data_IF_293915678767
#
_entry.id   IF_293915678767
#
_cell.length_a   1.000
_cell.length_b   1.000
_cell.length_c   1.000
_cell.angle_alpha   90.00
_cell.angle_beta   90.00
_cell.angle_gamma   90.00
#
_symmetry.space_group_name_H-M   'P 1'
#
loop_
_entity.id
_entity.type
_entity.pdbx_description
1 polymer ?
#
# COMPACT_ATOMS: atom_id res chain seq x y z
N UNK A 1 15.95 -16.23 0.90
CA UNK A 1 16.03 -14.76 1.33
C UNK A 1 14.66 -15.21 2.70
N UNK A 2 15.44 -14.16 3.68
CA UNK A 2 14.94 -14.06 5.05
C UNK A 2 12.99 -13.97 4.75
N UNK A 3 12.10 -14.49 5.44
CA UNK A 3 10.53 -14.28 4.78
C UNK A 3 10.35 -12.78 4.74
N UNK A 4 10.75 -12.00 6.08
CA UNK A 4 10.81 -10.46 5.89
C UNK A 4 11.58 -9.31 5.11
N UNK A 5 12.25 -9.91 4.60
CA UNK A 5 13.30 -9.04 3.25
C UNK A 5 12.38 -9.71 1.85
N UNK A 6 11.62 -10.69 1.77
CA UNK A 6 10.77 -10.42 0.73
C UNK A 6 9.79 -10.16 0.86
N UNK A 7 9.00 -9.85 1.68
CA UNK A 7 7.75 -9.32 2.32
C UNK A 7 8.24 -7.71 1.65
N UNK A 8 8.88 -6.91 2.57
CA UNK A 8 8.98 -5.53 1.76
C UNK A 8 9.69 -5.37 0.92
N UNK A 9 10.14 -6.48 0.02
CA UNK A 9 10.52 -6.23 -1.52
C UNK A 9 9.20 -5.92 -1.92
N UNK A 10 8.63 -6.97 -2.03
CA UNK A 10 7.63 -7.50 -2.53
C UNK A 10 6.29 -6.58 -2.12
N UNK A 11 5.87 -6.16 -1.31
CA UNK A 11 5.32 -4.82 -0.89
C UNK A 11 5.59 -3.80 -1.25
N UNK A 12 6.69 -3.31 -1.34
CA UNK A 12 7.84 -2.05 -1.48
C UNK A 12 7.50 -2.00 -3.35
N UNK A 13 7.84 -3.19 -3.90
CA UNK A 13 7.54 -2.66 -5.38
C UNK A 13 5.62 -2.27 -5.89
N UNK A 14 5.23 -3.19 -4.92
CA UNK A 14 3.84 -3.24 -5.08
C UNK A 14 3.55 -1.84 -4.81
N UNK A 15 3.87 -1.09 -3.80
CA UNK A 15 3.68 0.13 -3.46
C UNK A 15 4.02 1.09 -4.22
N UNK A 16 5.09 1.10 -5.29
CA UNK A 16 5.65 1.61 -5.66
C UNK A 16 4.72 1.43 -7.21
N UNK A 17 4.42 0.93 -7.65
CA UNK A 17 4.11 0.58 -9.04
C UNK A 17 2.34 1.04 -8.94
N UNK A 18 1.74 1.03 -7.42
CA UNK A 18 0.56 1.39 -7.87
C UNK A 18 0.12 2.96 -7.43
N UNK A 19 1.32 3.47 -6.85
CA UNK A 19 1.67 5.14 -6.46
C UNK A 19 2.06 5.09 -7.85
N UNK A 20 2.92 4.90 -8.63
CA UNK A 20 2.95 5.22 -9.91
C UNK A 20 2.00 5.57 -10.87
N UNK A 21 0.73 4.64 -10.67
CA UNK A 21 -0.61 4.97 -11.40
C UNK A 21 -1.51 5.84 -11.31
N UNK A 22 -0.66 6.32 -10.20
CA UNK A 22 -1.84 8.05 -9.52
C UNK A 22 -1.35 9.40 -9.90
N UNK A 23 -0.37 8.98 -10.80
CA UNK A 23 0.75 10.08 -11.43
C UNK A 23 -0.07 11.01 -12.61
N UNK A 24 -0.53 12.30 -12.52
CA UNK A 24 -0.74 13.10 -13.61
C UNK A 24 -0.23 12.51 -15.12
N UNK A 25 -0.96 12.27 -16.25
CA UNK A 25 -1.27 11.27 -17.25
C UNK A 25 -1.33 10.25 -16.91
N UNK A 26 -1.07 9.45 -16.02
CA UNK A 26 -2.31 7.65 -16.30
C UNK A 26 -2.94 8.28 -15.09
N UNK A 27 -3.23 8.67 -13.93
CA UNK A 27 -4.78 8.74 -13.21
C UNK A 27 -5.39 9.37 -14.39
N UNK A 28 -5.43 10.60 -14.93
CA UNK A 28 -6.33 11.24 -16.08
C UNK A 28 -7.06 10.24 -16.80
N UNK A 29 -6.29 9.44 -17.67
CA UNK A 29 -6.42 8.28 -18.33
C UNK A 29 -7.46 7.31 -17.61
N UNK A 30 -7.30 7.02 -16.67
CA UNK A 30 -7.73 6.21 -16.21
C UNK A 30 -9.35 6.93 -15.05
N UNK A 31 -9.99 7.45 -15.53
CA UNK A 31 -10.70 8.80 -14.62
C UNK A 31 -11.86 7.59 -14.76
N UNK A 32 -12.39 7.52 -15.62
CA UNK A 32 -13.76 6.76 -15.86
C UNK A 32 -13.63 5.28 -15.82
N UNK A 33 -12.78 4.50 -15.85
CA UNK A 33 -12.62 3.20 -15.10
C UNK A 33 -12.67 2.92 -13.43
N UNK A 34 -12.05 4.58 -12.84
CA UNK A 34 -11.56 4.57 -11.73
C UNK A 34 -12.78 4.86 -10.42
N UNK A 35 -13.72 6.06 -11.81
CA UNK A 35 -14.96 6.81 -11.08
C UNK A 35 -16.01 6.68 -12.25
N UNK A 36 -16.49 5.32 -11.98
CA UNK A 36 -17.72 5.68 -13.87
C UNK A 36 -18.71 6.66 -12.93
N UNK A 37 -19.13 7.47 -13.74
CA UNK A 37 -19.94 8.28 -13.67
C UNK A 37 -19.35 9.47 -13.43
N UNK A 38 -18.12 9.80 -13.48
CA UNK A 38 -17.39 11.22 -13.01
C UNK A 38 -18.27 12.44 -13.72
N UNK A 39 -18.92 13.35 -12.53
CA UNK A 39 -20.31 14.27 -13.03
C UNK A 39 -19.06 15.71 -13.49
N UNK A 40 -17.91 15.68 -14.06
CA UNK A 40 -17.36 16.80 -13.98
C UNK A 40 -16.51 16.75 -15.59
N UNK A 41 -16.88 18.03 -16.01
CA UNK A 41 -15.80 18.05 -17.30
C UNK A 41 -14.18 17.43 -17.05
N UNK A 42 -13.49 16.91 -18.05
CA UNK A 42 -12.15 16.48 -17.42
C UNK A 42 -11.06 17.25 -17.64
N UNK A 43 -11.42 18.65 -17.79
CA UNK A 43 -10.52 20.39 -17.62
C UNK A 43 -10.93 20.80 -16.42
N UNK A 44 -12.19 20.21 -15.78
CA UNK A 44 -12.77 20.86 -14.78
C UNK A 44 -12.16 21.07 -13.78
N UNK A 45 -12.61 21.83 -12.82
CA UNK A 45 -12.08 22.47 -10.91
C UNK A 45 -11.62 20.83 -10.51
N UNK A 46 -12.82 20.41 -10.71
CA UNK A 46 -13.46 19.17 -9.88
C UNK A 46 -12.22 17.67 -10.18
N UNK A 47 -12.24 17.48 -11.45
CA UNK A 47 -11.35 16.57 -12.57
C UNK A 47 -9.95 16.72 -11.66
N UNK A 48 -9.43 18.39 -11.92
CA UNK A 48 -7.65 18.49 -11.52
C UNK A 48 -7.75 18.40 -9.85
N UNK A 49 -8.72 18.77 -9.26
CA UNK A 49 -8.52 18.83 -7.68
C UNK A 49 -8.63 17.23 -7.66
N UNK A 50 -9.68 16.43 -7.97
CA UNK A 50 -9.28 15.10 -7.98
C UNK A 50 -7.69 14.62 -8.16
N UNK A 51 -7.24 14.51 -9.08
CA UNK A 51 -6.15 14.38 -9.58
C UNK A 51 -5.09 14.99 -8.80
N UNK A 52 -5.10 15.87 -8.59
CA UNK A 52 -3.85 16.29 -7.32
C UNK A 52 -3.96 15.87 -6.18
N UNK A 53 -5.28 15.42 -5.72
CA UNK A 53 -5.10 14.43 -4.60
C UNK A 53 -4.79 13.20 -4.51
N UNK A 54 -5.61 12.45 -5.67
CA UNK A 54 -5.02 11.37 -6.22
C UNK A 54 -3.09 11.83 -6.42
N UNK A 55 -2.73 12.31 -6.91
CA UNK A 55 -1.72 12.69 -6.83
C UNK A 55 -0.73 12.17 -5.54
N UNK A 56 -1.00 13.20 -4.36
CA UNK A 56 -0.44 13.00 -3.18
C UNK A 56 -0.64 11.82 -2.76
N UNK A 57 -2.04 11.44 -3.28
CA UNK A 57 -1.59 9.65 -2.55
C UNK A 57 -0.45 9.17 -3.10
N UNK A 58 -0.56 8.76 -4.48
CA UNK A 58 0.36 8.19 -5.03
C UNK A 58 1.82 8.86 -5.22
N UNK A 59 2.17 10.13 -4.21
CA UNK A 59 3.60 9.97 -3.94
C UNK A 59 3.55 9.49 -2.14
N UNK A 60 2.56 9.12 -1.65
CA UNK A 60 2.90 8.55 -0.41
C UNK A 60 3.13 7.09 -0.22
N UNK A 61 2.22 6.83 -1.33
CA UNK A 61 2.75 5.39 -1.16
C UNK A 61 4.08 5.07 -2.24
N UNK A 62 4.60 5.91 -2.68
CA UNK A 62 5.95 5.89 -3.32
C UNK A 62 7.10 5.83 -2.46
N UNK A 63 6.68 6.95 -1.40
CA UNK A 63 7.97 6.91 -0.36
C UNK A 63 7.75 5.66 0.68
N UNK A 64 6.55 5.41 0.71
CA UNK A 64 6.36 4.09 1.66
C UNK A 64 7.27 2.56 1.55
N UNK A 65 6.98 2.58 -0.42
CA UNK A 65 7.64 1.68 -1.20
C UNK A 65 9.01 1.70 -1.15
N UNK A 66 9.81 3.13 -1.46
CA UNK A 66 11.00 3.56 -0.95
C UNK A 66 11.44 3.09 -0.01
N UNK A 67 10.70 3.22 1.06
CA UNK A 67 11.27 3.20 2.64
C UNK A 67 11.56 1.16 2.28
N UNK A 68 11.04 0.96 2.24
CA UNK A 68 10.04 -0.64 2.45
C UNK A 68 11.59 -1.36 1.45
N UNK A 69 11.67 -1.27 0.41
CA UNK A 69 13.02 -1.46 0.02
C UNK A 69 14.45 -1.31 0.40
N UNK A 70 14.06 -0.09 0.65
CA UNK A 70 15.53 0.49 1.53
C UNK A 70 16.00 -0.24 3.05
N UNK A 71 14.47 -0.56 3.24
CA UNK A 71 15.00 -1.31 5.02
C UNK A 71 15.19 -2.74 4.77
N UNK A 72 14.46 -3.10 3.69
CA UNK A 72 14.49 -4.60 3.02
C UNK A 72 16.36 -4.99 3.73
N UNK A 73 17.01 -4.33 3.39
CA UNK A 73 18.75 -4.41 3.72
C UNK A 73 19.36 -4.95 5.31
N UNK A 74 18.35 -4.55 6.08
CA UNK A 74 18.30 -4.26 7.62
C UNK A 74 17.15 -4.51 8.25
N UNK A 75 16.40 -5.90 7.46
CA UNK A 75 14.82 -5.99 8.52
C UNK A 75 14.92 -6.40 9.55
N UNK A 76 15.98 -6.58 10.24
CA UNK A 76 15.56 -6.60 12.04
C UNK A 76 15.36 -5.25 12.53
N UNK A 77 15.54 -4.36 12.20
CA UNK A 77 15.61 -2.81 12.67
C UNK A 77 14.68 -2.61 12.15
N UNK A 78 13.44 -2.70 11.69
CA UNK A 78 12.08 -2.66 10.28
C UNK A 78 10.86 -2.97 10.56
N UNK A 79 11.18 -3.48 11.91
CA UNK A 79 9.48 -4.11 12.28
C UNK A 79 8.75 -2.73 12.57
N UNK A 80 9.22 -1.34 13.07
CA UNK A 80 7.94 0.05 13.52
C UNK A 80 7.45 -0.23 11.89
N UNK A 81 8.17 -0.03 10.58
CA UNK A 81 7.57 0.64 9.34
C UNK A 81 6.84 -0.77 8.90
N UNK A 82 7.35 -1.91 9.44
CA UNK A 82 5.96 -3.11 8.60
C UNK A 82 4.76 -2.91 9.56
N UNK A 83 4.98 -2.37 11.22
CA UNK A 83 3.81 -2.33 11.54
C UNK A 83 2.76 -1.35 11.32
N UNK A 84 3.93 0.27 10.93
CA UNK A 84 3.00 1.32 9.87
C UNK A 84 2.13 0.59 8.35
N UNK A 85 3.08 -0.03 8.35
CA UNK A 85 2.21 -0.49 6.90
C UNK A 85 1.23 -1.80 7.10
N UNK A 86 0.91 -2.45 8.39
CA UNK A 86 -0.01 -2.75 8.84
C UNK A 86 -0.98 -1.99 9.31
N UNK A 87 -0.85 -0.80 10.09
CA UNK A 87 -2.17 0.04 10.32
C UNK A 87 -2.29 0.92 9.37
N UNK A 88 -1.81 1.26 8.35
CA UNK A 88 -2.30 2.03 7.28
C UNK A 88 -3.21 0.91 6.15
N UNK A 89 -2.74 -0.29 6.24
CA UNK A 89 -3.74 -0.99 5.31
C UNK A 89 -4.80 -1.36 6.05
N UNK A 90 -4.76 -1.21 7.49
CA UNK A 90 -5.94 -1.84 7.96
C UNK A 90 -7.75 -0.50 7.84
N UNK A 91 -6.09 0.69 8.47
CA UNK A 91 -7.30 1.80 8.29
C UNK A 91 -7.34 3.05 7.03
N UNK A 92 -6.41 3.27 6.18
CA UNK A 92 -6.59 3.48 4.94
C UNK A 92 -6.95 2.78 4.15
N UNK A 93 -6.43 1.30 3.74
CA UNK A 93 -7.19 0.22 3.29
C UNK A 93 -8.49 -0.25 3.38
N UNK A 94 -8.41 -0.94 4.47
CA UNK A 94 -9.68 -2.17 4.99
C UNK A 94 -10.99 -0.76 5.18
N UNK A 95 -10.43 0.13 5.91
CA UNK A 95 -11.47 0.97 6.79
C UNK A 95 -12.13 1.91 5.98
N UNK A 96 -11.50 2.44 4.63
CA UNK A 96 -12.07 3.74 3.97
C UNK A 96 -12.33 2.88 2.82
N UNK A 97 -12.23 1.68 2.47
CA UNK A 97 -13.02 0.73 1.84
C UNK A 97 -14.34 0.52 2.01
N UNK A 98 -14.80 0.09 3.04
CA UNK A 98 -16.11 0.26 3.90
C UNK A 98 -16.61 0.80 4.01
N UNK A 99 -16.07 2.59 4.40
CA UNK A 99 -16.75 3.93 3.92
C UNK A 99 -17.18 3.95 2.81
N UNK A 100 -16.48 3.32 1.57
CA UNK A 100 -16.41 4.00 0.55
C UNK A 100 -18.03 3.36 -0.16
N UNK A 101 -17.94 2.10 0.40
CA UNK A 101 -19.49 0.96 -0.03
C UNK A 101 -20.28 1.68 0.81
N UNK A 102 -20.14 2.06 2.12
CA UNK A 102 -21.40 2.87 2.85
C UNK A 102 -21.71 4.07 1.84
N UNK A 103 -20.57 4.79 0.93
CA UNK A 103 -21.03 6.01 0.77
C UNK A 103 -21.74 5.84 -0.84
N UNK A 104 -22.05 4.44 -1.21
CA UNK A 104 -22.25 4.61 -2.57
C UNK A 104 -21.13 3.86 -3.57
N UNK A 105 -20.01 3.60 -3.29
CA UNK A 105 -19.07 3.43 -4.33
C UNK A 105 -18.89 1.72 -4.84
N UNK A 106 -18.25 1.84 -5.98
CA UNK A 106 -18.63 0.34 -6.77
C UNK A 106 -17.96 -0.84 -5.44
N UNK A 107 -18.67 -1.67 -5.48
CA UNK A 107 -18.73 -2.80 -4.09
C UNK A 107 -17.73 -3.63 -4.44
N UNK A 108 -17.26 -4.64 -5.76
CA UNK A 108 -16.40 -5.32 -6.48
C UNK A 108 -15.39 -4.86 -6.32
N UNK A 109 -14.58 -3.28 -6.54
CA UNK A 109 -13.60 -3.16 -6.42
C UNK A 109 -12.56 -2.74 -4.95
N UNK A 110 -14.02 -2.15 -4.14
CA UNK A 110 -14.04 -1.91 -2.89
C UNK A 110 -13.33 -3.31 -1.97
N UNK A 111 -14.17 -4.55 -2.30
CA UNK A 111 -13.85 -6.01 -1.99
C UNK A 111 -12.60 -6.74 -2.53
N UNK A 112 -12.12 -6.24 -3.91
CA UNK A 112 -10.72 -6.38 -4.64
C UNK A 112 -10.00 -5.66 -3.88
N UNK A 113 -9.84 -4.58 -3.18
CA UNK A 113 -8.84 -4.02 -2.18
C UNK A 113 -8.78 -4.25 -0.75
N UNK A 114 -10.04 -4.22 -0.22
CA UNK A 114 -10.09 -4.93 0.35
C UNK A 114 -9.28 -6.54 1.15
N UNK A 115 -9.57 -7.56 -0.11
CA UNK A 115 -8.95 -8.96 -0.07
C UNK A 115 -7.10 -8.55 -0.37
N UNK A 116 -6.50 -7.62 -1.21
CA UNK A 116 -5.51 -6.82 -0.79
C UNK A 116 -4.72 -6.72 -0.05
N UNK A 117 -5.31 -5.83 0.57
CA UNK A 117 -4.93 -5.22 2.13
C UNK A 117 -5.15 -6.71 3.53
N UNK A 118 -6.31 -7.14 3.12
CA UNK A 118 -6.00 -8.33 4.38
C UNK A 118 -4.80 -9.57 4.19
N UNK A 119 -4.73 -9.61 2.53
CA UNK A 119 -3.26 -10.21 2.18
C UNK A 119 -2.20 -9.79 2.80
N UNK A 120 -1.65 -8.30 2.44
CA UNK A 120 -0.71 -7.41 3.32
C UNK A 120 -0.75 -7.91 4.65
N UNK A 121 -1.67 -7.61 5.42
CA UNK A 121 -1.73 -7.69 6.63
C UNK A 121 -1.15 -9.19 7.32
N UNK A 122 -1.75 -10.37 6.89
CA UNK A 122 -1.74 -11.58 7.15
C UNK A 122 -0.09 -11.94 6.48
N UNK A 123 0.12 -11.88 5.95
CA UNK A 123 1.56 -11.75 5.33
C UNK A 123 2.55 -11.24 6.24
N UNK A 124 2.08 -10.00 6.32
CA UNK A 124 2.80 -8.93 7.04
C UNK A 124 3.43 -9.44 8.37
N UNK A 125 2.24 -9.92 9.45
CA UNK A 125 2.22 -10.50 10.94
C UNK A 125 2.96 -11.79 10.57
N UNK A 126 2.60 -12.68 9.49
CA UNK A 126 3.45 -14.30 9.49
C UNK A 126 4.88 -13.82 9.40
N UNK A 127 5.58 -12.89 8.36
CA UNK A 127 6.82 -12.26 8.45
C UNK A 127 7.94 -11.75 9.75
N UNK A 128 6.84 -10.83 10.00
CA UNK A 128 7.17 -10.35 11.69
C UNK A 128 7.26 -11.76 12.59
N UNK A 129 6.48 -12.88 12.82
CA UNK A 129 6.53 -13.61 13.84
C UNK A 129 8.08 -14.86 13.20
N UNK A 130 7.66 -14.66 11.89
CA UNK A 130 8.82 -15.89 11.43
C UNK A 130 10.32 -15.24 11.63
N UNK A 131 10.31 -14.19 11.36
CA UNK A 131 11.68 -13.36 12.11
C UNK A 131 11.91 -13.85 13.73
N UNK A 132 11.26 -13.77 14.74
CA UNK A 132 11.45 -14.11 16.26
C UNK A 132 11.43 -15.46 16.24
N UNK A 133 11.27 -16.03 15.39
CA UNK A 133 11.26 -17.85 15.92
C UNK A 133 12.54 -17.88 15.11
N UNK A 134 13.20 -17.07 14.56
CA UNK A 134 14.91 -17.20 13.94
C UNK A 134 15.47 -17.41 15.22
N UNK A 135 16.06 -18.71 15.12
CA UNK A 135 17.08 -18.54 16.62
C UNK A 135 18.13 -17.66 16.36
N UNK A 136 18.68 -17.24 17.36
CA UNK A 136 20.05 -15.92 17.43
C UNK A 136 21.10 -16.93 17.15
N UNK A 137 21.66 -16.79 16.28
CA UNK A 137 22.55 -18.31 15.44
C UNK A 137 24.00 -17.32 16.19
N UNK A 138 23.81 -18.34 16.85
CA UNK A 138 25.36 -18.44 17.75
C UNK A 138 26.29 -17.70 16.80
N UNK A 139 26.75 -16.32 17.74
CA UNK A 139 27.95 -15.78 17.19
C UNK A 139 27.88 -14.90 18.73
N UNK A 140 28.44 -15.24 19.97
CA UNK A 140 28.58 -14.94 20.93
C UNK A 140 29.62 -16.21 21.85
N UNK A 141 30.90 -16.25 21.44
CA UNK A 141 31.92 -16.54 22.59
C UNK A 141 33.44 -17.08 21.45
N UNK A 142 33.99 -16.60 20.98
CA UNK A 142 35.35 -16.57 20.46
C UNK A 142 36.31 -15.83 21.78
#
# INVERSE_FOLDING_TARGET
MRPLTAWMRAVGVLYLVLGATWFPGIAERMLDSRIPGFDAPADGVAARGYTDWMFGFGIDLFVIGVFLIAASRRPERASVLVWLVIALSATRGIGLDLYHISMGYPVVSMVAFIALHTAIIASGVWALRAQERAPATAGETA
#
